data_IF_559874725441
#
_entry.id   IF_559874725441
#
_cell.length_a   1.000
_cell.length_b   1.000
_cell.length_c   1.000
_cell.angle_alpha   90.00
_cell.angle_beta   90.00
_cell.angle_gamma   90.00
#
_symmetry.space_group_name_H-M   'P 1'
#
loop_
_entity.id
_entity.type
_entity.pdbx_description
1 polymer ?
#
# COMPACT_ATOMS: atom_id res chain seq x y z
N UNK A 1 -22.95 33.48 -6.74
CA UNK A 1 -23.16 32.29 -5.56
C UNK A 1 -22.09 30.95 -6.30
N UNK A 2 -21.48 30.37 -5.55
CA UNK A 2 -21.52 28.84 -5.90
C UNK A 2 -22.87 27.80 -6.31
N UNK A 3 -22.29 27.29 -6.91
CA UNK A 3 -22.22 25.83 -6.67
C UNK A 3 -21.64 24.98 -7.77
N UNK A 4 -20.32 24.56 -7.67
CA UNK A 4 -19.74 23.46 -8.68
C UNK A 4 -20.45 23.04 -9.41
N UNK A 5 -19.64 22.14 -10.05
CA UNK A 5 -19.70 20.75 -10.91
C UNK A 5 -20.04 19.12 -10.47
N UNK A 6 -20.90 18.22 -11.34
CA UNK A 6 -20.86 17.12 -10.28
C UNK A 6 -20.13 16.86 -9.59
N UNK A 7 -20.23 16.06 -8.61
CA UNK A 7 -20.21 14.92 -7.64
C UNK A 7 -19.97 13.53 -8.47
N UNK A 8 -18.29 13.43 -8.58
CA UNK A 8 -17.50 12.46 -7.83
C UNK A 8 -18.38 10.88 -8.12
N UNK A 9 -18.00 10.27 -9.28
CA UNK A 9 -17.71 8.73 -9.32
C UNK A 9 -18.38 8.03 -8.36
N UNK A 10 -19.10 7.41 -8.23
CA UNK A 10 -19.27 5.89 -8.24
C UNK A 10 -18.69 4.84 -8.53
N UNK A 11 -17.33 4.81 -7.60
CA UNK A 11 -16.63 3.66 -8.22
C UNK A 11 -16.93 2.57 -6.38
N UNK A 12 -17.67 1.58 -7.13
CA UNK A 12 -17.84 0.40 -5.69
C UNK A 12 -16.96 0.17 -5.20
N UNK A 13 -17.04 0.04 -3.57
CA UNK A 13 -16.27 -0.19 -2.77
C UNK A 13 -16.39 -1.50 -2.51
N UNK A 14 -15.42 -2.52 -3.23
CA UNK A 14 -15.65 -3.66 -2.88
C UNK A 14 -14.26 -3.82 -1.58
N UNK A 15 -15.16 -3.84 -0.63
CA UNK A 15 -14.05 -4.36 0.52
C UNK A 15 -13.87 -5.98 0.69
N UNK A 16 -12.91 -6.04 0.34
CA UNK A 16 -12.43 -7.42 0.26
C UNK A 16 -11.51 -7.27 1.54
N UNK A 17 -11.94 -7.79 2.77
CA UNK A 17 -11.56 -8.40 3.48
C UNK A 17 -10.46 -9.61 3.19
N UNK A 18 -9.14 -9.22 3.80
CA UNK A 18 -8.41 -10.25 4.15
C UNK A 18 -7.18 -9.68 5.13
N UNK A 19 -7.33 -9.28 6.20
CA UNK A 19 -6.82 -9.21 7.63
C UNK A 19 -5.82 -10.69 7.86
N UNK A 20 -4.83 -11.12 7.17
CA UNK A 20 -4.26 -11.98 7.85
C UNK A 20 -3.14 -11.73 8.44
N UNK A 21 -3.68 -12.12 10.08
CA UNK A 21 -2.72 -11.10 11.07
C UNK A 21 -1.52 -12.41 10.91
N UNK A 22 -0.33 -12.62 10.63
CA UNK A 22 0.38 -13.29 10.43
C UNK A 22 1.50 -12.99 11.15
N UNK A 23 0.93 -13.16 12.70
CA UNK A 23 1.54 -12.93 14.22
C UNK A 23 2.76 -13.87 14.73
N UNK A 24 3.89 -14.02 13.56
CA UNK A 24 4.90 -14.84 14.00
C UNK A 24 5.34 -15.63 12.53
N UNK A 25 6.54 -15.49 11.94
CA UNK A 25 7.25 -16.07 10.93
C UNK A 25 8.50 -15.68 11.06
N UNK A 26 9.23 -16.59 11.93
CA UNK A 26 11.04 -16.43 11.81
C UNK A 26 11.55 -17.24 10.84
N UNK A 27 12.40 -16.81 10.60
CA UNK A 27 13.89 -17.74 9.90
C UNK A 27 13.28 -18.20 8.55
N UNK A 28 13.36 -17.62 7.35
CA UNK A 28 13.40 -17.98 6.27
C UNK A 28 12.39 -17.78 5.28
N UNK A 29 11.38 -16.89 5.56
CA UNK A 29 10.14 -17.22 4.65
C UNK A 29 10.16 -15.26 4.44
N UNK A 30 10.02 -14.82 3.47
CA UNK A 30 10.06 -13.63 2.46
C UNK A 30 8.64 -13.51 2.65
N UNK A 31 8.21 -12.30 3.19
CA UNK A 31 6.60 -11.60 3.22
C UNK A 31 6.75 -11.09 2.07
N UNK A 32 5.91 -10.86 0.67
CA UNK A 32 5.56 -10.21 0.14
C UNK A 32 4.87 -9.27 0.31
N UNK A 33 4.68 -8.06 0.31
CA UNK A 33 3.48 -6.89 -0.32
C UNK A 33 3.64 -6.68 -1.96
N UNK A 34 1.96 -6.60 -2.59
CA UNK A 34 2.28 -5.93 -3.63
C UNK A 34 0.62 -5.42 -3.78
N UNK A 35 1.21 -3.67 -4.87
CA UNK A 35 -0.12 -2.92 -4.44
C UNK A 35 0.24 -2.72 -6.12
N UNK A 36 -1.30 -2.47 -6.60
CA UNK A 36 -1.18 -1.66 -8.15
C UNK A 36 -1.89 -0.42 -8.16
N UNK A 37 -0.84 0.80 -8.64
CA UNK A 37 -1.48 1.92 -8.77
C UNK A 37 -1.74 2.29 -10.40
N UNK A 38 -2.64 3.19 -10.74
CA UNK A 38 -2.74 3.54 -12.57
C UNK A 38 -2.13 2.17 -13.17
N UNK A 39 -2.39 0.93 -12.86
CA UNK A 39 -1.76 -0.05 -13.75
C UNK A 39 -0.38 -0.47 -13.46
N UNK A 40 0.59 0.46 -12.76
CA UNK A 40 1.98 -0.34 -12.42
C UNK A 40 1.81 -0.98 -10.86
N UNK A 41 2.26 -2.05 -11.10
CA UNK A 41 2.36 -2.90 -10.06
C UNK A 41 3.98 -2.32 -8.76
N UNK A 42 3.63 -2.54 -8.10
CA UNK A 42 4.46 -2.31 -6.99
C UNK A 42 4.69 -3.33 -6.09
N UNK A 43 5.97 -3.81 -5.50
CA UNK A 43 5.95 -5.11 -4.45
C UNK A 43 7.21 -4.75 -3.45
N UNK A 44 7.21 -5.14 -2.44
CA UNK A 44 8.53 -4.95 -1.62
C UNK A 44 8.29 -6.42 -0.66
N UNK A 45 9.29 -6.44 -0.05
CA UNK A 45 10.23 -7.84 0.22
C UNK A 45 10.55 -7.66 1.45
N UNK A 46 10.11 -8.79 2.71
CA UNK A 46 10.59 -8.35 3.82
C UNK A 46 10.33 -9.57 4.81
N UNK A 47 11.29 -10.17 5.67
CA UNK A 47 10.80 -11.17 6.70
C UNK A 47 9.56 -10.98 7.81
N UNK A 48 9.22 -9.83 7.82
CA UNK A 48 8.20 -9.14 8.28
C UNK A 48 7.34 -8.49 7.37
N UNK A 49 5.77 -9.07 7.58
CA UNK A 49 4.61 -8.67 6.84
C UNK A 49 4.55 -6.83 7.04
N UNK A 50 5.01 -6.17 7.88
CA UNK A 50 4.47 -5.17 8.12
C UNK A 50 6.02 -4.20 7.53
N UNK A 51 7.04 -4.54 7.29
CA UNK A 51 7.77 -4.15 6.74
C UNK A 51 8.01 -4.73 4.85
N UNK A 52 7.44 -5.40 4.58
CA UNK A 52 6.70 -5.78 3.24
C UNK A 52 5.77 -4.77 2.80
N UNK A 53 5.09 -4.52 3.21
CA UNK A 53 4.02 -3.67 3.31
C UNK A 53 4.97 -1.64 3.34
N UNK A 54 5.68 -1.42 4.23
CA UNK A 54 6.63 -0.45 4.10
C UNK A 54 7.71 -0.27 2.83
N UNK A 55 8.20 -1.59 2.56
CA UNK A 55 9.18 -1.80 1.07
C UNK A 55 8.11 -1.63 0.07
N UNK A 56 6.91 -1.90 0.07
CA UNK A 56 6.36 -1.80 -1.19
C UNK A 56 5.80 0.09 -1.62
N UNK A 57 5.65 0.54 -0.58
CA UNK A 57 5.12 1.88 -0.41
C UNK A 57 6.50 2.71 -0.76
N UNK A 58 7.40 2.38 -0.42
CA UNK A 58 8.84 2.84 -0.48
C UNK A 58 9.26 2.59 -2.15
N UNK A 59 8.75 1.46 -2.79
CA UNK A 59 9.23 1.16 -4.25
C UNK A 59 8.01 2.20 -4.99
N UNK A 60 6.88 2.26 -4.37
CA UNK A 60 6.00 3.01 -4.79
C UNK A 60 6.65 4.83 -5.28
N UNK A 61 6.76 5.19 -3.92
CA UNK A 61 7.21 6.53 -3.36
C UNK A 61 8.73 6.83 -4.51
N UNK A 62 9.64 6.01 -4.78
CA UNK A 62 10.72 6.30 -5.65
C UNK A 62 10.55 5.83 -7.02
N UNK A 63 9.00 5.62 -6.82
CA UNK A 63 9.17 5.25 -8.89
C UNK A 63 8.30 7.26 -9.34
N UNK A 64 7.50 7.47 -7.72
CA UNK A 64 6.62 8.63 -8.16
C UNK A 64 7.00 9.59 -7.57
N UNK A 65 7.31 10.00 -6.44
CA UNK A 65 8.04 10.78 -6.32
C UNK A 65 9.10 11.56 -6.48
N UNK A 66 9.95 13.00 -6.34
CA UNK A 66 11.15 13.19 -6.31
C UNK A 66 11.88 13.58 -5.40
N UNK A 67 12.96 13.07 -5.20
CA UNK A 67 14.26 13.16 -4.29
C UNK A 67 13.85 12.88 -2.76
N UNK A 68 13.84 14.13 -2.19
CA UNK A 68 13.69 13.94 -1.02
C UNK A 68 12.08 13.62 -0.11
N UNK A 69 11.09 13.69 -0.76
CA UNK A 69 10.15 13.78 -0.54
C UNK A 69 9.52 12.22 -0.83
N UNK A 70 10.39 11.01 -0.99
CA UNK A 70 9.92 9.42 -0.85
C UNK A 70 9.63 9.15 1.04
N UNK A 71 10.55 10.00 1.62
CA UNK A 71 10.13 9.49 3.18
C UNK A 71 8.67 9.57 3.60
N UNK A 72 8.42 11.45 3.27
CA UNK A 72 7.18 11.31 3.69
C UNK A 72 6.29 10.70 2.76
N UNK A 73 6.02 11.09 1.20
CA UNK A 73 5.54 9.92 0.60
C UNK A 73 4.88 8.04 1.21
N UNK A 74 6.65 7.60 1.65
CA UNK A 74 6.42 6.39 2.25
C UNK A 74 5.51 6.34 3.34
N UNK A 75 5.15 7.53 4.40
CA UNK A 75 4.95 7.56 5.40
C UNK A 75 3.96 7.72 4.93
N UNK A 76 3.00 8.63 4.32
CA UNK A 76 1.69 9.11 3.67
C UNK A 76 1.22 7.91 3.21
N UNK A 77 1.72 6.75 2.23
CA UNK A 77 1.27 5.62 1.80
C UNK A 77 1.39 4.54 2.92
N UNK A 78 2.46 4.77 4.20
CA UNK A 78 1.83 3.77 5.02
C UNK A 78 0.12 4.03 6.06
N UNK A 79 -0.11 5.51 6.17
CA UNK A 79 -1.36 5.93 6.32
C UNK A 79 -2.48 5.53 6.09
N UNK A 80 -2.38 5.85 4.48
CA UNK A 80 -3.34 5.18 3.33
C UNK A 80 -3.64 3.88 4.08
N UNK A 81 -2.77 2.91 3.70
CA UNK A 81 -2.93 1.67 4.16
C UNK A 81 -3.75 1.19 5.79
N UNK A 82 -3.35 2.02 6.58
CA UNK A 82 -3.87 1.23 8.21
C UNK A 82 -4.93 2.23 7.97
N UNK A 83 -5.68 3.38 7.22
CA UNK A 83 -6.93 3.68 7.40
C UNK A 83 -8.22 2.84 6.35
N UNK A 84 -6.94 2.42 5.23
CA UNK A 84 -8.10 1.45 4.28
C UNK A 84 -7.80 1.88 3.05
N UNK A 85 -7.64 3.16 3.17
CA UNK A 85 -7.67 3.59 1.79
C UNK A 85 -6.74 3.20 0.55
N UNK A 86 -5.61 2.72 1.06
CA UNK A 86 -4.78 1.72 -0.18
C UNK A 86 -4.43 0.40 0.13
N UNK A 87 -5.09 -0.61 -0.58
CA UNK A 87 -5.08 -1.79 -0.58
C UNK A 87 -3.56 -2.34 -1.06
N UNK A 88 -2.85 -3.03 0.03
CA UNK A 88 -1.46 -3.46 -0.65
C UNK A 88 -1.51 -5.32 -0.22
N UNK A 89 -1.32 -6.32 -0.79
CA UNK A 89 -1.91 -7.32 -0.37
C UNK A 89 -0.33 -7.91 -0.05
N UNK A 90 -0.48 -8.81 1.08
CA UNK A 90 0.76 -9.31 1.60
C UNK A 90 0.40 -10.84 1.46
N UNK A 91 1.53 -11.71 0.65
CA UNK A 91 1.76 -12.88 0.97
C UNK A 91 3.25 -13.02 1.66
N UNK A 92 2.73 -14.07 3.01
CA UNK A 92 3.90 -14.99 3.66
C UNK A 92 3.78 -15.99 3.22
N UNK A 93 4.49 -16.87 2.80
CA UNK A 93 4.70 -18.39 2.66
C UNK A 93 4.86 -18.94 4.53
#
# INVERSE_FOLDING_TARGET
METTRPNTSAFALIAALCLIACAGCGSGQTCTGEMTVDGQTYKGSSGYAEQAIENTCANYCAATASGNQTAACTAECMQQYRDGERLIWVECP
#
